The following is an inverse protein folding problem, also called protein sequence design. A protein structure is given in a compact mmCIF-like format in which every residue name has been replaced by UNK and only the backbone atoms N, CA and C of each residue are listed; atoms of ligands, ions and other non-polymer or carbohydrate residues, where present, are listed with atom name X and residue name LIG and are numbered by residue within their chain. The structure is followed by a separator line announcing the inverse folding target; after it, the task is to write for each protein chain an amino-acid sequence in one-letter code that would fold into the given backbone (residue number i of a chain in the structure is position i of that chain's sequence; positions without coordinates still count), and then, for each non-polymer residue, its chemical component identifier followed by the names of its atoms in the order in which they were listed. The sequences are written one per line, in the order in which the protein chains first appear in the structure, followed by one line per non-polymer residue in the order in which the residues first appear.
data_IF_242470741435
#
_entry.id   IF_242470741435
#
_cell.length_a   1.000
_cell.length_b   1.000
_cell.length_c   1.000
_cell.angle_alpha   90.00
_cell.angle_beta   90.00
_cell.angle_gamma   90.00
#
_symmetry.space_group_name_H-M   'P 1'
#
loop_
_entity.id
_entity.type
_entity.pdbx_description
1 polymer ?
#
# COMPACT_ATOMS: atom_id res chain seq x y z
N UNK A 1 48.51 -7.93 52.14
CA UNK A 1 48.58 -8.34 50.77
C UNK A 1 47.09 -9.11 49.98
N UNK A 2 46.32 -8.31 50.26
CA UNK A 2 44.73 -9.36 49.35
C UNK A 2 44.13 -8.40 48.69
N UNK A 3 43.44 -8.82 47.74
CA UNK A 3 42.56 -8.50 46.07
C UNK A 3 41.44 -7.63 46.32
N UNK A 4 41.57 -6.83 45.30
CA UNK A 4 40.57 -6.23 44.43
C UNK A 4 39.73 -6.58 44.05
N UNK A 5 38.34 -6.23 44.34
CA UNK A 5 36.97 -6.65 44.37
C UNK A 5 36.09 -5.29 43.59
N UNK A 6 36.39 -4.71 42.40
CA UNK A 6 35.12 -5.14 41.06
C UNK A 6 33.53 -4.68 40.89
N UNK A 7 33.99 -3.23 40.50
CA UNK A 7 32.56 -2.61 39.74
C UNK A 7 31.24 -3.07 39.66
N UNK A 8 30.51 -2.13 40.78
CA UNK A 8 29.06 -2.64 40.39
C UNK A 8 28.28 -0.93 39.73
N UNK A 9 28.32 -1.84 38.08
CA UNK A 9 27.90 -0.79 36.97
C UNK A 9 26.70 -1.36 37.07
N UNK A 10 25.35 -1.13 37.82
CA UNK A 10 24.11 -1.69 37.65
C UNK A 10 23.33 -1.18 36.03
N UNK A 11 23.26 -1.42 35.04
CA UNK A 11 22.70 -1.38 34.06
C UNK A 11 21.54 -0.41 33.93
N UNK A 12 21.66 0.72 33.16
CA UNK A 12 20.58 1.70 32.36
C UNK A 12 19.78 0.65 31.57
N UNK A 13 18.54 -0.59 32.60
CA UNK A 13 17.83 -1.29 31.58
C UNK A 13 17.19 0.23 30.07
N UNK A 14 17.84 0.10 28.93
CA UNK A 14 17.11 0.58 27.69
C UNK A 14 16.07 -0.42 27.77
N UNK A 15 14.88 0.57 28.25
CA UNK A 15 13.36 0.37 27.40
C UNK A 15 13.26 0.79 25.99
N UNK A 16 13.88 -0.71 25.46
CA UNK A 16 13.11 -0.33 23.62
C UNK A 16 11.79 -0.60 23.89
N UNK A 17 11.67 0.90 22.83
CA UNK A 17 10.04 1.05 22.79
C UNK A 17 9.39 0.00 21.42
N UNK A 18 9.11 -0.96 21.83
CA UNK A 18 8.38 -1.86 20.50
C UNK A 18 7.30 -1.75 20.55
N UNK A 19 7.24 -0.15 19.49
CA UNK A 19 6.15 -0.05 19.17
C UNK A 19 5.14 -1.35 18.48
N UNK A 20 3.84 -1.60 19.10
CA UNK A 20 3.21 -2.78 18.90
C UNK A 20 2.86 -2.48 17.47
N UNK A 21 2.79 -4.16 16.19
CA UNK A 21 2.75 -4.01 15.16
C UNK A 21 1.45 -3.28 14.93
N UNK A 22 1.27 -2.36 14.15
CA UNK A 22 -0.35 -1.98 13.55
C UNK A 22 -1.10 -3.45 13.36
N UNK A 23 -2.32 -3.94 14.03
CA UNK A 23 -2.99 -5.45 13.65
C UNK A 23 -3.29 -4.97 12.09
N UNK A 24 -3.73 -6.44 11.94
CA UNK A 24 -4.86 -6.00 10.57
C UNK A 24 -6.27 -6.28 10.91
N UNK A 25 -7.07 -5.36 9.96
CA UNK A 25 -8.20 -5.69 10.07
C UNK A 25 -8.81 -7.46 9.93
N UNK A 26 -9.99 -7.82 10.30
CA UNK A 26 -10.38 -8.97 9.78
C UNK A 26 -10.54 -8.98 8.39
N UNK A 27 -10.47 -10.31 7.62
CA UNK A 27 -11.08 -10.86 6.40
C UNK A 27 -12.66 -10.79 6.61
N UNK A 28 -13.44 -11.05 7.38
CA UNK A 28 -14.87 -11.07 7.74
C UNK A 28 -15.56 -9.31 8.11
N UNK A 29 -14.85 -8.35 7.75
CA UNK A 29 -15.11 -7.13 8.36
C UNK A 29 -15.23 -6.11 6.91
N UNK A 30 -14.75 -6.61 6.06
CA UNK A 30 -14.42 -5.96 4.49
C UNK A 30 -14.94 -6.70 3.41
N UNK A 31 -14.86 -6.47 2.24
CA UNK A 31 -14.99 -6.97 1.33
C UNK A 31 -14.32 -6.52 0.24
N UNK A 32 -13.50 -7.23 -0.07
CA UNK A 32 -12.81 -6.42 -1.83
C UNK A 32 -13.30 -7.19 -2.94
N UNK A 33 -13.17 -6.39 -4.41
CA UNK A 33 -13.33 -6.41 -5.83
C UNK A 33 -11.83 -5.86 -6.16
N UNK A 34 -11.76 -6.80 -7.43
CA UNK A 34 -10.68 -6.57 -8.33
C UNK A 34 -11.70 -6.05 -9.38
N UNK A 35 -11.02 -4.72 -10.48
CA UNK A 35 -11.98 -4.33 -11.18
C UNK A 35 -10.91 -3.60 -12.47
N UNK A 36 -10.91 -4.46 -13.80
CA UNK A 36 -9.89 -4.08 -14.64
C UNK A 36 -10.44 -3.61 -15.39
N UNK A 37 -9.97 -2.63 -16.32
CA UNK A 37 -10.27 -2.23 -17.28
C UNK A 37 -8.99 -1.68 -18.19
N UNK A 38 -9.68 -2.18 -19.61
CA UNK A 38 -8.19 -1.63 -20.38
C UNK A 38 -8.24 -0.94 -21.11
N UNK A 39 -7.14 -0.08 -21.44
CA UNK A 39 -6.97 1.24 -21.21
C UNK A 39 -5.99 1.55 -22.41
N UNK A 40 -5.90 2.13 -23.08
CA UNK A 40 -5.00 2.59 -23.84
C UNK A 40 -3.75 3.83 -23.33
N UNK A 41 -2.71 3.63 -23.47
CA UNK A 41 -2.05 4.61 -23.06
C UNK A 41 -1.85 5.78 -23.65
N UNK A 42 -1.90 6.65 -23.52
CA UNK A 42 -1.79 8.26 -24.27
C UNK A 42 -0.43 8.11 -24.21
N UNK A 43 -0.54 8.51 -25.44
CA UNK A 43 1.06 9.14 -26.18
C UNK A 43 1.61 9.76 -25.64
N UNK A 44 3.26 9.17 -25.43
CA UNK A 44 3.71 9.75 -24.49
C UNK A 44 3.99 11.68 -25.40
N UNK A 45 4.22 12.79 -24.65
CA UNK A 45 4.59 13.85 -24.98
C UNK A 45 6.23 13.65 -25.86
N UNK A 46 6.11 14.49 -27.14
CA UNK A 46 6.73 14.81 -28.37
C UNK A 46 8.10 15.06 -27.74
N UNK A 47 8.86 14.37 -27.00
CA UNK A 47 10.53 14.75 -26.62
C UNK A 47 10.48 16.22 -27.95
N UNK A 48 11.26 17.47 -27.02
CA UNK A 48 11.84 18.85 -27.58
C UNK A 48 12.74 18.47 -29.39
N UNK A 49 13.45 17.49 -28.94
CA UNK A 49 14.13 17.35 -29.78
C UNK A 49 14.46 15.50 -30.27
N UNK A 50 14.12 15.22 -31.23
CA UNK A 50 14.38 13.75 -31.90
C UNK A 50 15.65 13.95 -32.32
N UNK A 51 16.31 13.41 -32.24
CA UNK A 51 17.60 12.65 -32.45
C UNK A 51 17.71 12.08 -33.87
N UNK A 52 18.35 12.49 -35.44
CA UNK A 52 18.29 12.17 -36.53
C UNK A 52 18.28 10.60 -36.62
N UNK A 53 19.13 9.46 -35.74
CA UNK A 53 19.19 8.56 -36.05
C UNK A 53 18.12 7.35 -34.71
N UNK A 54 17.67 7.80 -33.83
CA UNK A 54 16.81 7.60 -33.36
C UNK A 54 16.10 6.40 -33.60
N UNK A 55 16.37 5.26 -33.18
CA UNK A 55 15.61 3.76 -33.80
C UNK A 55 14.49 3.94 -33.24
N UNK A 56 12.89 4.06 -34.29
CA UNK A 56 11.78 4.25 -34.64
C UNK A 56 11.51 2.52 -33.43
N UNK A 57 11.06 2.75 -32.32
CA UNK A 57 10.67 1.61 -31.58
C UNK A 57 9.11 2.08 -32.04
N UNK A 58 8.33 1.08 -32.69
CA UNK A 58 6.99 1.24 -33.10
C UNK A 58 6.08 1.11 -30.97
N UNK A 59 5.38 1.98 -30.97
CA UNK A 59 5.15 2.26 -29.79
C UNK A 59 3.78 1.70 -29.78
N UNK A 60 3.57 0.31 -29.26
CA UNK A 60 2.49 -0.71 -28.88
C UNK A 60 1.28 -0.10 -28.85
N UNK A 61 0.81 1.19 -29.24
CA UNK A 61 -0.60 1.95 -29.00
C UNK A 61 -1.56 0.47 -28.58
N UNK A 62 -1.50 -0.37 -28.06
CA UNK A 62 -3.00 -0.96 -27.63
C UNK A 62 -3.19 -1.30 -26.41
N UNK A 63 -4.74 -1.43 -26.77
CA UNK A 63 -5.05 -1.57 -24.90
C UNK A 63 -4.77 -2.70 -24.20
N UNK A 64 -3.83 -1.98 -22.86
CA UNK A 64 -3.11 -2.51 -21.95
C UNK A 64 -4.00 -2.91 -20.47
N UNK A 65 -3.72 -3.56 -20.15
CA UNK A 65 -4.84 -4.27 -18.66
C UNK A 65 -4.68 -2.91 -17.51
N UNK A 66 -5.07 -2.39 -17.16
CA UNK A 66 -5.49 -1.25 -15.98
C UNK A 66 -6.19 -1.61 -15.05
N UNK A 67 -5.56 -1.75 -13.43
CA UNK A 67 -5.68 -2.03 -12.66
C UNK A 67 -6.76 -0.68 -11.52
N UNK A 68 -7.77 -1.37 -10.95
CA UNK A 68 -8.44 -0.92 -9.94
C UNK A 68 -9.16 -1.52 -9.10
N UNK A 69 -9.29 -1.41 -8.00
CA UNK A 69 -9.55 -2.20 -6.90
C UNK A 69 -10.42 -1.35 -5.72
N UNK A 70 -11.67 -2.28 -5.42
CA UNK A 70 -12.48 -1.46 -4.51
C UNK A 70 -12.48 -2.18 -3.30
N UNK A 71 -12.16 -1.50 -1.85
CA UNK A 71 -12.51 -2.15 -0.73
C UNK A 71 -13.55 -1.35 -0.20
N UNK A 72 -14.08 -2.61 0.11
CA UNK A 72 -15.67 -1.94 1.33
C UNK A 72 -15.87 -2.53 2.47
N UNK A 73 -15.38 -1.62 3.42
CA UNK A 73 -15.42 -1.78 5.10
C UNK A 73 -17.16 -1.94 5.63
N UNK A 74 -17.18 -3.51 5.92
CA UNK A 74 -18.39 -4.11 6.01
C UNK A 74 -18.61 -3.51 7.25
N UNK A 75 -17.84 -3.59 8.55
CA UNK A 75 -18.11 -3.68 9.92
C UNK A 75 -17.11 -2.13 10.00
N UNK A 76 -16.89 -2.04 11.33
CA UNK A 76 -15.85 -0.79 12.11
C UNK A 76 -15.75 -0.97 13.71
N UNK A 77 -14.72 -1.08 14.47
CA UNK A 77 -14.59 -0.94 15.36
C UNK A 77 -15.01 0.41 16.28
N UNK A 78 -15.30 0.99 17.06
CA UNK A 78 -15.99 1.77 17.80
C UNK A 78 -14.46 3.07 18.28
N UNK A 79 -13.52 2.02 17.82
CA UNK A 79 -12.24 2.98 18.05
C UNK A 79 -11.87 3.34 16.53
N UNK A 80 -12.73 2.80 15.72
CA UNK A 80 -11.79 3.21 14.68
C UNK A 80 -12.58 4.80 13.66
N UNK A 81 -12.24 5.73 13.80
CA UNK A 81 -13.32 6.59 13.20
C UNK A 81 -12.50 7.34 12.15
N UNK A 82 -11.45 7.42 11.80
CA UNK A 82 -10.89 7.91 10.45
C UNK A 82 -10.31 6.56 9.57
N UNK A 83 -9.92 7.06 8.30
CA UNK A 83 -9.42 6.53 6.89
C UNK A 83 -8.41 7.09 6.72
N UNK A 84 -7.08 6.46 6.33
CA UNK A 84 -5.95 6.82 6.08
C UNK A 84 -4.95 5.76 4.85
N UNK A 85 -5.15 5.97 4.02
CA UNK A 85 -4.75 5.59 2.66
C UNK A 85 -3.48 6.09 2.13
N UNK A 86 -2.43 5.32 2.49
CA UNK A 86 -0.45 5.31 2.07
C UNK A 86 -0.33 4.59 1.18
N UNK A 87 0.04 5.02 -0.01
CA UNK A 87 0.90 4.39 -1.18
C UNK A 87 2.07 3.83 -0.92
N UNK A 88 2.59 3.09 -1.48
CA UNK A 88 4.20 2.15 -1.55
C UNK A 88 5.12 3.36 -1.60
N UNK A 89 4.70 4.56 -2.46
CA UNK A 89 5.86 6.05 -2.48
C UNK A 89 5.64 6.44 -0.89
N UNK A 90 4.91 6.24 -0.22
CA UNK A 90 4.60 7.07 1.21
C UNK A 90 3.71 8.11 0.95
N UNK A 91 3.26 8.33 -0.16
CA UNK A 91 2.06 9.19 -0.61
C UNK A 91 0.70 8.98 0.05
N UNK A 92 -0.15 9.66 1.17
CA UNK A 92 -1.22 10.49 1.00
C UNK A 92 -2.00 10.03 0.32
N UNK A 93 -2.53 9.50 0.24
CA UNK A 93 -3.57 8.87 -1.50
C UNK A 93 -5.11 9.30 -0.92
N UNK A 94 -5.56 9.40 -0.11
CA UNK A 94 -7.05 9.76 0.90
C UNK A 94 -7.11 9.62 2.10
N UNK A 95 -7.19 10.56 3.30
CA UNK A 95 -7.81 10.81 4.29
C UNK A 95 -9.29 11.28 4.79
N UNK A 96 -9.89 10.49 5.31
CA UNK A 96 -11.07 11.12 5.73
C UNK A 96 -11.61 10.68 7.25
N UNK A 97 -13.04 10.76 7.53
CA UNK A 97 -13.64 9.93 8.33
C UNK A 97 -14.23 8.83 8.10
N UNK A 98 -14.51 7.62 8.38
CA UNK A 98 -14.82 6.30 8.12
C UNK A 98 -16.33 6.18 8.39
N UNK A 99 -17.02 5.10 8.21
CA UNK A 99 -18.27 4.99 8.23
C UNK A 99 -18.64 3.69 7.86
N UNK A 100 -19.61 2.99 8.24
CA UNK A 100 -19.75 1.29 7.99
C UNK A 100 -20.31 1.54 6.11
N UNK A 101 -19.76 0.31 5.86
CA UNK A 101 -20.79 0.48 4.46
C UNK A 101 -19.86 0.98 3.16
N UNK A 102 -18.40 1.80 3.88
CA UNK A 102 -17.48 2.80 2.91
C UNK A 102 -17.16 2.14 2.19
N UNK A 103 -17.43 2.33 0.70
CA UNK A 103 -16.38 2.00 0.36
C UNK A 103 -14.88 3.27 -0.63
N UNK A 104 -14.11 2.34 -0.50
CA UNK A 104 -12.71 3.08 -0.51
C UNK A 104 -12.35 2.49 -2.55
N UNK A 105 -12.18 3.01 -3.50
CA UNK A 105 -11.58 2.83 -4.23
C UNK A 105 -10.32 3.34 -4.80
N UNK A 106 -9.45 2.46 -4.94
CA UNK A 106 -7.95 2.73 -5.36
C UNK A 106 -7.55 2.32 -6.66
N UNK A 107 -6.40 3.13 -7.31
CA UNK A 107 -6.65 3.31 -8.55
C UNK A 107 -4.96 2.68 -8.84
N UNK A 108 -4.09 1.67 -9.10
CA UNK A 108 -3.16 0.97 -9.40
C UNK A 108 -2.21 1.38 -10.46
N UNK A 109 -3.27 1.85 -11.72
CA UNK A 109 -2.67 2.07 -12.97
C UNK A 109 -2.51 0.94 -14.24
N UNK A 110 -1.18 0.77 -14.64
CA UNK A 110 -1.54 -0.11 -15.75
C UNK A 110 -0.49 -1.52 -15.15
N UNK A 111 -1.13 -2.44 -15.13
CA UNK A 111 -0.79 -3.91 -14.38
C UNK A 111 0.66 -4.18 -14.72
N UNK A 112 1.33 -3.96 -16.17
CA UNK A 112 2.96 -3.90 -16.30
C UNK A 112 3.94 -3.27 -15.15
N UNK A 113 3.03 -1.72 -14.94
CA UNK A 113 4.06 -0.63 -14.44
C UNK A 113 4.04 -0.70 -12.88
N UNK A 114 2.76 -1.65 -12.31
CA UNK A 114 2.44 -2.10 -11.17
C UNK A 114 3.57 -3.38 -10.46
N UNK A 115 3.81 -4.15 -11.48
CA UNK A 115 4.78 -4.86 -11.47
C UNK A 115 5.97 -4.86 -11.61
N UNK A 116 6.40 -3.71 -12.34
CA UNK A 116 7.87 -3.12 -12.73
C UNK A 116 8.05 -2.06 -11.63
N UNK A 117 7.12 -2.26 -10.81
CA UNK A 117 7.18 -1.06 -9.47
C UNK A 117 7.18 0.76 -10.00
N UNK A 118 6.96 0.95 -10.94
CA UNK A 118 6.86 2.58 -11.17
C UNK A 118 5.81 2.92 -11.05
N UNK A 119 4.58 2.27 -11.07
CA UNK A 119 3.37 2.80 -10.10
C UNK A 119 3.27 2.08 -9.06
N UNK A 120 2.40 2.34 -8.02
CA UNK A 120 2.11 2.35 -6.33
C UNK A 120 1.71 0.63 -6.52
N UNK A 121 3.04 0.23 -6.08
CA UNK A 121 2.44 -1.40 -5.71
C UNK A 121 1.72 -2.37 -4.10
N UNK A 122 1.77 -1.03 -2.98
CA UNK A 122 1.22 -1.64 -2.21
C UNK A 122 0.22 -0.25 -1.91
N UNK A 123 -0.91 -0.98 -1.27
CA UNK A 123 -1.68 0.25 -0.44
C UNK A 123 -1.86 -0.26 1.28
N UNK A 124 -1.67 0.88 1.99
CA UNK A 124 -2.04 0.49 3.21
C UNK A 124 -3.08 1.21 3.68
N UNK A 125 -4.42 1.15 4.34
CA UNK A 125 -5.14 1.47 4.50
C UNK A 125 -5.57 1.35 5.92
N UNK A 126 -5.09 2.10 6.61
CA UNK A 126 -4.97 2.51 8.55
C UNK A 126 -6.60 2.94 8.77
N UNK A 127 -6.89 2.60 9.65
CA UNK A 127 -8.21 2.90 10.15
C UNK A 127 -7.34 3.48 11.48
N UNK A 128 -7.75 4.72 11.85
CA UNK A 128 -7.34 5.51 13.36
C UNK A 128 -8.54 5.79 13.96
N UNK A 129 -7.70 5.91 15.11
CA UNK A 129 -8.77 6.69 16.39
C UNK A 129 -8.78 8.27 16.53
N UNK A 130 -9.41 8.77 17.15
CA UNK A 130 -9.63 10.44 17.05
C UNK A 130 -8.50 11.01 17.65
N UNK A 131 -7.34 10.47 18.17
CA UNK A 131 -5.92 11.07 18.23
C UNK A 131 -5.56 11.03 17.04
N UNK A 132 -5.53 10.15 15.86
CA UNK A 132 -5.17 9.67 14.35
C UNK A 132 -3.59 8.52 14.74
N UNK A 133 -4.23 7.87 15.72
CA UNK A 133 -2.79 6.79 16.03
C UNK A 133 -3.76 5.71 15.06
N UNK A 134 -3.06 4.80 14.73
CA UNK A 134 -3.53 3.42 14.02
C UNK A 134 -3.97 2.67 15.26
N UNK A 135 -5.29 2.09 14.71
CA UNK A 135 -5.81 0.80 15.23
C UNK A 135 -5.41 -0.53 14.94
N UNK A 136 -6.19 -0.20 13.31
CA UNK A 136 -6.28 -1.45 12.39
C UNK A 136 -5.53 -1.07 11.29
N UNK A 137 -5.04 -2.17 10.28
CA UNK A 137 -4.75 -1.57 8.68
C UNK A 137 -5.28 -2.67 7.70
N UNK A 138 -5.62 -2.68 6.77
CA UNK A 138 -5.80 -3.54 5.82
C UNK A 138 -4.51 -3.14 4.48
N UNK A 139 -3.41 -4.21 3.99
CA UNK A 139 -2.10 -4.07 3.19
C UNK A 139 -2.84 -5.05 2.05
N UNK A 140 -2.58 -4.16 1.36
CA UNK A 140 -2.75 -4.34 -0.15
C UNK A 140 -1.72 -4.30 -0.76
N UNK A 141 -1.25 -5.16 -1.24
CA UNK A 141 -0.09 -5.57 -2.09
C UNK A 141 0.07 -6.42 -3.64
N UNK A 142 0.91 -6.12 -4.52
CA UNK A 142 0.77 -6.41 -5.74
C UNK A 142 2.47 -7.29 -5.90
N UNK A 143 2.77 -8.38 -5.88
CA UNK A 143 4.24 -8.80 -6.13
C UNK A 143 4.83 -8.79 -8.03
N UNK A 144 6.23 -8.70 -8.02
CA UNK A 144 6.36 -8.39 -9.15
C UNK A 144 6.06 -9.74 -10.16
N UNK A 145 5.91 -10.64 -9.64
CA UNK A 145 5.23 -11.84 -10.55
C UNK A 145 3.74 -11.59 -10.69
N UNK A 146 3.12 -10.73 -10.25
CA UNK A 146 1.70 -9.80 -10.15
C UNK A 146 1.09 -11.07 -9.64
N UNK A 147 1.23 -11.82 -8.33
CA UNK A 147 0.35 -11.74 -7.16
C UNK A 147 0.04 -10.91 -6.54
N UNK A 148 -1.31 -10.86 -5.76
CA UNK A 148 -1.84 -10.00 -5.38
C UNK A 148 -2.34 -10.79 -3.61
N UNK A 149 -2.02 -9.72 -3.12
CA UNK A 149 -2.08 -10.35 -1.34
C UNK A 149 -2.54 -8.90 -0.94
N UNK A 150 -3.52 -9.70 0.20
CA UNK A 150 -4.41 -8.54 1.53
C UNK A 150 -4.00 -9.57 2.28
N UNK A 151 -3.53 -9.06 3.35
CA UNK A 151 -3.22 -8.87 4.33
C UNK A 151 -2.07 -10.28 4.58
N UNK A 152 -1.15 -10.31 3.58
CA UNK A 152 -0.32 -11.29 3.26
C UNK A 152 -0.99 -11.99 2.81
N UNK A 153 -2.12 -12.88 2.74
CA UNK A 153 -3.11 -13.79 2.27
C UNK A 153 -3.31 -13.75 0.65
N UNK A 154 -2.78 -14.85 -0.32
CA UNK A 154 -3.04 -14.29 -1.54
C UNK A 154 -4.61 -14.47 -1.92
N UNK A 155 -4.81 -13.24 -2.78
CA UNK A 155 -6.03 -13.07 -3.35
C UNK A 155 -6.40 -13.56 -4.78
N UNK A 156 -5.51 -12.89 -5.66
CA UNK A 156 -5.37 -13.33 -7.23
C UNK A 156 -4.29 -12.98 -7.70
N UNK A 157 -4.11 -12.50 -8.95
CA UNK A 157 -3.23 -12.31 -10.27
C UNK A 157 -3.72 -10.99 -10.65
N UNK A 158 -2.41 -10.53 -11.14
CA UNK A 158 -2.34 -9.09 -12.05
C UNK A 158 -2.00 -9.95 -14.13
#
# INVERSE_FOLDING_TARGET
MIRIALLLICGFYGWVNAQPAIPFKPDTEFDFKFDYVFKERPPADKPDYEAPDAPHRPVRNGPLPYLKTELKLTSLNPNEVRLKVISSKGVIVQQKKCTAQMIIKLDWGFSDDVKDRVAPHQYVVQLLNEKKEPVSQIVLNAEPDGHFYINGQRKGRL
#
